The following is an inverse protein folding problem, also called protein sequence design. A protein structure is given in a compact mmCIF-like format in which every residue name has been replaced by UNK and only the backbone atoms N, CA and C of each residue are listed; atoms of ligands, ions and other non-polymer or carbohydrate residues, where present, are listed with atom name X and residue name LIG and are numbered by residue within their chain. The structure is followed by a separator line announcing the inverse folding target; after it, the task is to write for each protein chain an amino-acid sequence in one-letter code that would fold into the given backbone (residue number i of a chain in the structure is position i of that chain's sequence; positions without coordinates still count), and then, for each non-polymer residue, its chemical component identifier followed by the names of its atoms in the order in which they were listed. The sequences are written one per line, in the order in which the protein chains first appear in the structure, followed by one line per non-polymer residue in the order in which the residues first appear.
data_IF_274903671954
#
_entry.id   IF_274903671954
#
_cell.length_a   1.000
_cell.length_b   1.000
_cell.length_c   1.000
_cell.angle_alpha   90.00
_cell.angle_beta   90.00
_cell.angle_gamma   90.00
#
_symmetry.space_group_name_H-M   'P 1'
#
loop_
_entity.id
_entity.type
_entity.pdbx_description
1 polymer ?
#
# COMPACT_ATOMS: atom_id res chain seq x y z
N UNK A 1 -41.74 5.57 14.74
CA UNK A 1 -41.90 6.47 13.60
C UNK A 1 -42.30 7.93 14.11
N UNK A 2 -42.85 7.92 15.06
CA UNK A 2 -43.76 9.39 15.31
C UNK A 2 -42.71 10.26 16.01
N UNK A 3 -41.95 9.58 16.36
CA UNK A 3 -40.85 10.01 18.00
C UNK A 3 -39.32 10.94 16.67
N UNK A 4 -39.10 9.68 15.75
CA UNK A 4 -37.98 9.62 14.60
C UNK A 4 -38.34 11.57 14.14
N UNK A 5 -39.91 11.52 13.66
CA UNK A 5 -40.05 12.74 12.80
C UNK A 5 -40.27 13.74 13.70
N UNK A 6 -40.25 14.07 15.55
CA UNK A 6 -40.54 15.13 15.88
C UNK A 6 -39.28 15.44 16.42
N UNK A 7 -38.22 14.25 16.55
CA UNK A 7 -36.41 15.11 16.69
C UNK A 7 -36.43 15.37 15.03
N UNK A 8 -36.30 14.91 14.15
CA UNK A 8 -36.19 15.52 12.89
C UNK A 8 -36.68 16.94 12.77
N UNK A 9 -37.89 16.98 12.92
CA UNK A 9 -38.63 18.70 13.26
C UNK A 9 -38.07 19.34 14.00
N UNK A 10 -37.86 19.15 15.62
CA UNK A 10 -36.93 20.09 16.27
C UNK A 10 -35.61 20.34 16.00
N UNK A 11 -34.69 19.13 15.22
CA UNK A 11 -33.68 19.94 14.48
C UNK A 11 -33.55 20.84 13.52
N UNK A 12 -34.62 20.72 12.99
CA UNK A 12 -34.97 21.80 11.58
C UNK A 12 -35.46 22.64 12.23
N UNK A 13 -36.17 23.36 13.08
CA UNK A 13 -36.90 24.25 13.85
C UNK A 13 -35.37 24.66 14.53
N UNK A 14 -34.48 23.93 15.29
CA UNK A 14 -33.23 24.69 15.78
C UNK A 14 -32.69 25.45 15.04
N UNK A 15 -32.37 24.88 13.71
CA UNK A 15 -31.48 24.90 12.43
C UNK A 15 -31.67 26.18 12.00
N UNK A 16 -33.63 26.49 11.54
CA UNK A 16 -34.22 27.45 10.83
C UNK A 16 -34.01 28.65 11.66
N UNK A 17 -33.73 28.88 12.75
CA UNK A 17 -33.92 29.88 13.86
C UNK A 17 -33.08 30.40 13.88
N UNK A 18 -31.32 29.58 13.65
CA UNK A 18 -29.84 30.79 14.11
C UNK A 18 -30.38 31.49 12.76
N UNK A 19 -29.43 32.66 13.19
CA UNK A 19 -28.54 33.24 12.26
C UNK A 19 -28.37 33.24 11.39
N UNK A 20 -27.59 33.19 10.45
CA UNK A 20 -26.22 33.30 9.41
C UNK A 20 -25.12 33.26 10.09
N UNK A 21 -24.70 33.93 10.85
CA UNK A 21 -23.73 33.86 11.90
C UNK A 21 -23.55 33.04 12.59
N UNK A 22 -24.33 32.81 13.58
CA UNK A 22 -24.87 31.41 14.73
C UNK A 22 -24.73 30.43 13.80
N UNK A 23 -25.27 29.92 12.67
CA UNK A 23 -25.28 29.21 11.86
C UNK A 23 -23.92 28.26 11.15
N UNK A 24 -23.11 29.86 10.63
CA UNK A 24 -21.33 29.58 10.23
C UNK A 24 -20.64 29.65 11.26
N UNK A 25 -20.85 30.26 12.12
CA UNK A 25 -19.73 30.61 13.50
C UNK A 25 -18.23 29.76 13.47
N UNK A 26 -18.42 28.49 13.14
CA UNK A 26 -16.79 27.97 13.04
C UNK A 26 -16.45 28.31 11.95
N UNK A 27 -17.09 28.23 10.48
CA UNK A 27 -16.16 28.50 9.64
C UNK A 27 -16.10 30.15 9.58
N UNK A 28 -16.70 31.23 10.21
CA UNK A 28 -16.56 32.11 10.14
C UNK A 28 -15.16 32.70 10.92
N UNK A 29 -15.04 31.51 12.04
CA UNK A 29 -13.90 31.94 12.75
C UNK A 29 -12.43 31.48 12.31
N UNK A 30 -12.96 30.39 11.34
CA UNK A 30 -11.76 30.39 11.14
C UNK A 30 -11.42 30.93 9.34
N UNK A 31 -11.79 31.74 8.67
CA UNK A 31 -12.51 32.48 7.77
C UNK A 31 -11.68 33.93 8.31
N UNK A 32 -11.68 34.10 9.83
CA UNK A 32 -11.31 35.26 10.42
C UNK A 32 -9.53 34.85 10.74
N UNK A 33 -9.34 33.79 11.42
CA UNK A 33 -8.29 33.28 11.32
C UNK A 33 -7.12 33.58 9.96
N UNK A 34 -8.05 32.97 9.24
CA UNK A 34 -6.99 32.82 7.59
C UNK A 34 -6.80 34.17 7.38
N UNK A 35 -7.42 35.16 7.77
CA UNK A 35 -7.41 36.62 7.29
C UNK A 35 -6.52 37.19 7.95
N UNK A 36 -6.24 37.15 9.36
CA UNK A 36 -5.70 37.37 10.63
C UNK A 36 -4.16 36.74 9.77
N UNK A 37 -3.82 35.26 9.95
CA UNK A 37 -2.82 34.96 9.13
C UNK A 37 -2.41 35.93 8.04
N UNK A 38 -3.20 36.11 6.70
CA UNK A 38 -2.53 36.66 5.51
C UNK A 38 -1.91 38.49 5.70
N UNK A 39 -2.97 38.58 6.55
CA UNK A 39 -2.51 40.02 7.37
C UNK A 39 -1.00 40.24 7.79
N UNK A 40 -1.07 39.38 8.48
CA UNK A 40 0.17 39.07 9.44
C UNK A 40 1.33 39.13 8.76
N UNK A 41 1.04 37.77 8.14
CA UNK A 41 2.46 37.58 6.88
C UNK A 41 2.46 38.84 5.82
N UNK A 42 1.71 39.73 5.33
CA UNK A 42 1.45 40.75 4.69
C UNK A 42 2.54 41.68 5.05
N UNK A 43 1.65 42.11 6.52
CA UNK A 43 2.32 43.20 7.49
C UNK A 43 3.78 43.25 7.76
N UNK A 44 3.83 41.80 8.25
CA UNK A 44 5.40 41.38 9.16
C UNK A 44 6.43 41.13 7.75
N UNK A 45 5.72 41.16 6.48
CA UNK A 45 7.09 41.41 5.38
C UNK A 45 7.26 42.62 4.57
N UNK A 46 6.70 43.85 5.19
CA UNK A 46 6.70 44.84 5.32
C UNK A 46 7.43 45.74 5.79
N UNK A 47 6.64 45.57 7.06
CA UNK A 47 7.20 46.39 8.12
C UNK A 47 8.23 45.68 8.74
N UNK A 48 8.87 44.23 8.61
CA UNK A 48 9.70 44.19 9.74
C UNK A 48 10.78 43.10 8.76
N UNK A 49 11.35 44.13 7.81
CA UNK A 49 12.51 43.35 6.67
C UNK A 49 13.24 42.79 7.62
N UNK A 50 13.94 43.08 8.64
CA UNK A 50 14.83 42.94 9.42
C UNK A 50 14.69 42.13 10.14
N UNK A 51 13.73 42.10 11.30
CA UNK A 51 12.83 41.16 12.12
C UNK A 51 12.24 39.73 11.66
N UNK A 52 11.37 40.15 10.32
CA UNK A 52 11.14 38.77 9.73
C UNK A 52 11.60 37.74 9.51
N UNK A 53 13.05 37.75 9.52
CA UNK A 53 13.62 36.39 9.21
C UNK A 53 13.61 36.29 10.48
N UNK A 54 13.89 36.92 11.90
CA UNK A 54 14.07 36.37 13.05
C UNK A 54 12.92 35.69 13.52
N UNK A 55 11.48 35.91 13.06
CA UNK A 55 10.02 35.18 13.85
C UNK A 55 9.51 34.25 12.79
N UNK A 56 10.34 34.19 11.59
CA UNK A 56 9.44 33.18 10.50
C UNK A 56 10.71 32.33 9.81
N UNK A 57 11.61 32.89 10.02
CA UNK A 57 13.13 31.93 9.92
C UNK A 57 13.68 31.32 11.29
N UNK A 58 13.24 29.92 11.46
CA UNK A 58 14.19 29.16 12.79
C UNK A 58 15.17 29.43 12.11
N UNK A 59 16.49 29.74 12.89
CA UNK A 59 17.92 29.94 12.00
C UNK A 59 18.73 28.88 11.90
N UNK A 60 18.77 28.41 10.65
CA UNK A 60 19.44 26.72 10.19
C UNK A 60 19.98 25.97 10.81
N UNK A 61 20.65 26.86 11.83
CA UNK A 61 21.82 25.99 12.65
C UNK A 61 21.17 25.57 13.87
N UNK A 62 20.07 26.09 14.08
CA UNK A 62 19.35 25.68 15.49
C UNK A 62 17.67 24.52 15.24
N UNK A 63 17.73 24.37 14.02
CA UNK A 63 16.99 23.46 13.58
C UNK A 63 17.22 22.15 14.39
N UNK A 64 16.20 21.75 15.08
CA UNK A 64 16.03 19.87 15.50
C UNK A 64 16.28 19.28 14.28
N UNK A 65 17.56 18.37 14.27
CA UNK A 65 18.17 17.05 13.21
C UNK A 65 17.83 16.22 14.24
N UNK A 66 16.89 15.57 13.99
CA UNK A 66 17.28 13.64 14.30
C UNK A 66 17.94 13.01 13.66
N UNK A 67 18.48 13.43 12.49
CA UNK A 67 19.64 12.57 11.65
C UNK A 67 20.41 11.83 12.54
N UNK A 68 21.35 12.04 13.42
CA UNK A 68 22.40 11.69 13.94
C UNK A 68 21.67 10.68 15.17
N UNK A 69 20.82 10.53 15.75
CA UNK A 69 19.58 9.37 16.48
C UNK A 69 19.75 8.31 15.14
N UNK A 70 19.26 8.83 13.80
CA UNK A 70 18.74 7.89 13.03
C UNK A 70 20.09 6.77 12.30
N UNK A 71 21.05 7.40 12.24
CA UNK A 71 22.32 7.12 11.93
C UNK A 71 22.58 5.98 12.62
N UNK A 72 23.06 6.70 13.96
CA UNK A 72 23.39 5.72 14.96
C UNK A 72 22.67 4.49 15.69
N UNK A 73 21.29 4.84 15.31
CA UNK A 73 20.14 3.55 15.22
C UNK A 73 20.97 2.82 14.17
N UNK A 74 20.93 3.16 12.84
CA UNK A 74 21.20 2.04 11.65
C UNK A 74 22.68 1.65 11.95
N UNK A 75 23.64 2.48 12.30
CA UNK A 75 24.69 1.77 12.43
C UNK A 75 25.05 0.74 13.56
N UNK A 76 24.38 0.58 14.40
CA UNK A 76 24.36 0.09 15.71
C UNK A 76 23.72 -1.47 15.43
N UNK A 77 22.43 -1.10 14.33
CA UNK A 77 22.05 -2.75 14.07
C UNK A 77 23.37 -3.09 12.72
N UNK A 78 23.56 -2.46 12.13
CA UNK A 78 24.48 -2.74 11.06
C UNK A 78 25.54 -4.01 11.85
N UNK A 79 26.77 -3.09 12.51
CA UNK A 79 27.47 -3.37 13.34
C UNK A 79 27.02 -4.90 14.47
N UNK A 80 25.97 -4.81 14.98
CA UNK A 80 25.67 -5.81 15.68
C UNK A 80 25.11 -6.83 14.97
N UNK A 81 24.58 -6.96 14.10
CA UNK A 81 23.97 -8.15 13.30
C UNK A 81 24.37 -8.54 11.83
N UNK A 82 25.55 -7.73 11.56
CA UNK A 82 26.24 -7.33 10.20
C UNK A 82 26.52 -9.21 9.30
N UNK A 83 26.81 -10.14 10.58
CA UNK A 83 27.07 -11.55 10.14
C UNK A 83 25.99 -12.06 9.81
N UNK A 84 25.01 -11.86 10.48
CA UNK A 84 23.78 -12.24 9.85
C UNK A 84 23.01 -11.43 8.44
N UNK A 85 22.99 -10.27 9.03
CA UNK A 85 22.49 -9.38 7.60
C UNK A 85 23.17 -9.91 6.52
N UNK A 86 24.40 -10.16 6.24
CA UNK A 86 25.51 -10.66 5.15
C UNK A 86 24.91 -11.59 4.84
N UNK A 87 24.77 -12.99 5.75
CA UNK A 87 24.17 -14.13 5.31
C UNK A 87 22.99 -14.49 4.76
N UNK A 88 21.76 -13.37 5.59
CA UNK A 88 20.86 -13.57 5.03
C UNK A 88 20.45 -12.98 3.16
N UNK A 89 21.57 -11.90 3.47
CA UNK A 89 21.27 -11.15 1.84
C UNK A 89 21.96 -12.17 0.74
N UNK A 90 22.66 -13.07 0.89
CA UNK A 90 23.62 -13.53 0.76
C UNK A 90 22.74 -15.15 -0.32
N UNK A 91 21.94 -15.65 0.86
CA UNK A 91 20.66 -16.61 0.96
C UNK A 91 19.66 -16.13 -0.16
N UNK A 92 18.98 -14.62 0.32
CA UNK A 92 18.18 -14.54 -0.22
C UNK A 92 18.82 -13.93 -1.82
N UNK A 93 19.69 -13.77 -2.18
CA UNK A 93 20.02 -13.31 -3.43
C UNK A 93 20.43 -14.86 -4.23
N UNK A 94 20.97 -15.42 -4.06
CA UNK A 94 21.35 -16.66 -4.32
C UNK A 94 20.62 -17.57 -4.61
N UNK A 95 19.96 -17.89 -3.31
CA UNK A 95 19.14 -19.34 -3.46
C UNK A 95 17.10 -19.22 -3.81
N UNK A 96 17.03 -17.53 -3.29
CA UNK A 96 15.75 -17.43 -3.56
C UNK A 96 15.19 -16.34 -4.82
N UNK A 97 16.23 -15.13 -4.92
CA UNK A 97 16.22 -14.26 -6.58
C UNK A 97 16.68 -14.91 -7.40
N UNK A 98 17.71 -15.25 -7.40
CA UNK A 98 18.17 -15.99 -8.60
C UNK A 98 17.87 -16.86 -9.29
N UNK A 99 17.43 -17.93 -8.62
CA UNK A 99 16.16 -19.04 -9.22
C UNK A 99 15.16 -18.16 -9.80
N UNK A 100 14.59 -17.59 -9.09
CA UNK A 100 13.40 -16.91 -9.31
C UNK A 100 13.22 -16.59 -10.54
N UNK A 101 13.92 -15.36 -10.86
CA UNK A 101 14.13 -14.77 -11.83
C UNK A 101 14.83 -15.52 -13.10
N UNK A 102 15.51 -16.21 -12.96
CA UNK A 102 16.11 -17.03 -14.01
C UNK A 102 14.49 -17.82 -14.62
N UNK A 103 13.77 -18.58 -13.64
CA UNK A 103 12.84 -18.56 -13.87
C UNK A 103 11.39 -18.26 -14.87
N UNK A 104 11.04 -17.01 -14.31
CA UNK A 104 10.49 -16.27 -15.08
C UNK A 104 11.76 -15.65 -16.26
N UNK A 105 12.37 -15.23 -16.39
CA UNK A 105 13.23 -15.07 -17.51
C UNK A 105 13.32 -16.50 -18.73
N UNK A 106 13.61 -17.52 -18.46
CA UNK A 106 13.74 -19.04 -19.24
C UNK A 106 12.21 -18.95 -19.52
N UNK A 107 10.95 -18.35 -19.21
CA UNK A 107 9.77 -18.70 -19.58
C UNK A 107 9.79 -18.25 -21.15
N UNK A 108 9.08 -18.40 -22.32
CA UNK A 108 8.87 -18.57 -23.19
C UNK A 108 7.59 -17.46 -23.12
N UNK A 109 7.35 -16.38 -24.13
CA UNK A 109 6.28 -15.68 -23.79
C UNK A 109 5.07 -16.43 -24.15
N UNK A 110 5.51 -17.31 -25.25
CA UNK A 110 4.04 -17.77 -25.79
C UNK A 110 3.94 -18.81 -24.34
N UNK A 111 4.60 -19.45 -24.04
CA UNK A 111 4.30 -20.04 -22.61
C UNK A 111 3.53 -19.52 -21.78
N UNK A 112 3.96 -17.86 -20.88
CA UNK A 112 3.83 -17.20 -20.28
C UNK A 112 2.04 -16.62 -20.88
N UNK A 113 2.27 -16.30 -21.78
CA UNK A 113 0.58 -16.23 -22.61
C UNK A 113 -0.20 -17.31 -22.38
N UNK A 114 0.05 -18.39 -22.46
CA UNK A 114 -0.41 -19.67 -22.28
C UNK A 114 -1.55 -19.65 -20.72
N UNK A 115 -0.50 -19.81 -19.84
CA UNK A 115 -0.81 -19.57 -18.39
C UNK A 115 -1.58 -19.05 -18.26
N UNK A 116 -0.73 -17.34 -18.24
CA UNK A 116 -1.92 -16.12 -17.73
C UNK A 116 -3.38 -16.48 -18.26
N UNK A 117 -3.59 -16.66 -19.74
CA UNK A 117 -4.71 -16.90 -20.17
C UNK A 117 -5.68 -17.66 -19.79
N UNK A 118 -4.81 -18.61 -19.26
CA UNK A 118 -5.50 -20.34 -19.06
C UNK A 118 -6.34 -20.01 -17.39
N UNK A 119 -5.47 -19.38 -16.92
CA UNK A 119 -5.79 -18.88 -15.59
C UNK A 119 -6.96 -17.95 -15.12
N UNK A 120 -6.70 -16.86 -16.32
CA UNK A 120 -7.84 -15.98 -16.78
C UNK A 120 -9.38 -16.95 -16.81
N UNK A 121 -9.23 -17.99 -17.78
CA UNK A 121 -10.01 -18.68 -18.49
C UNK A 121 -10.72 -19.22 -17.25
N UNK A 122 -9.87 -20.11 -16.55
CA UNK A 122 -10.66 -20.84 -15.60
C UNK A 122 -11.03 -20.18 -14.06
N UNK A 123 -10.56 -18.93 -14.12
CA UNK A 123 -10.51 -18.10 -12.82
C UNK A 123 -12.39 -16.92 -13.59
N UNK A 124 -12.25 -16.71 -14.98
CA UNK A 124 -13.49 -15.96 -14.75
C UNK A 124 -14.01 -16.23 -16.25
N UNK A 125 -13.83 -17.18 -16.86
CA UNK A 125 -14.05 -17.96 -18.20
C UNK A 125 -13.88 -16.73 -19.21
N UNK A 126 -14.37 -17.16 -20.66
CA UNK A 126 -13.75 -15.92 -22.01
C UNK A 126 -14.18 -14.97 -21.59
N UNK A 127 -14.61 -13.93 -20.69
CA UNK A 127 -14.49 -12.19 -20.71
C UNK A 127 -13.17 -12.29 -19.89
N UNK A 128 -12.98 -12.55 -18.78
CA UNK A 128 -11.39 -12.42 -18.25
C UNK A 128 -10.64 -13.14 -18.70
N UNK A 129 -10.41 -14.10 -19.67
CA UNK A 129 -9.28 -14.35 -20.60
C UNK A 129 -9.10 -13.98 -21.82
N UNK A 130 -10.15 -12.84 -22.77
CA UNK A 130 -9.96 -12.01 -23.63
C UNK A 130 -9.25 -10.69 -22.70
N UNK A 131 -9.76 -9.94 -22.14
CA UNK A 131 -8.87 -9.03 -21.12
C UNK A 131 -7.49 -9.09 -21.05
N UNK A 132 -7.10 -10.24 -19.89
CA UNK A 132 -5.92 -11.12 -19.68
C UNK A 132 -5.31 -11.12 -21.12
N UNK A 133 -5.66 -11.85 -21.99
CA UNK A 133 -5.10 -12.11 -23.18
C UNK A 133 -4.34 -10.71 -24.02
N UNK A 134 -5.60 -10.02 -24.47
CA UNK A 134 -5.01 -8.14 -24.65
C UNK A 134 -3.72 -7.90 -23.97
N UNK A 135 -4.22 -7.67 -22.66
CA UNK A 135 -3.51 -6.94 -21.85
C UNK A 135 -1.88 -7.52 -22.15
N UNK A 136 -1.53 -8.73 -21.47
CA UNK A 136 -0.20 -9.84 -21.92
C UNK A 136 0.29 -9.59 -23.24
N UNK A 137 -0.32 -9.74 -24.24
CA UNK A 137 -0.26 -9.40 -25.80
C UNK A 137 0.34 -8.51 -26.36
N UNK A 138 -0.42 -7.03 -25.42
CA UNK A 138 0.40 -5.60 -25.75
C UNK A 138 1.93 -5.40 -24.91
N UNK A 139 2.17 -6.81 -23.97
CA UNK A 139 3.44 -6.38 -23.00
C UNK A 139 3.98 -7.74 -23.91
N UNK A 140 4.14 -8.30 -23.75
CA UNK A 140 4.81 -9.45 -25.04
C UNK A 140 5.65 -8.56 -26.30
N UNK A 141 4.63 -8.21 -27.22
CA UNK A 141 4.59 -7.50 -28.44
C UNK A 141 5.79 -6.15 -28.02
N UNK A 142 5.96 -5.83 -26.83
CA UNK A 142 6.66 -4.61 -26.21
C UNK A 142 8.13 -4.84 -26.48
N UNK A 143 8.86 -4.20 -26.52
CA UNK A 143 10.50 -4.88 -26.50
C UNK A 143 11.04 -4.58 -25.50
N UNK A 144 10.34 -4.42 -24.54
CA UNK A 144 10.42 -4.30 -22.35
C UNK A 144 9.78 -5.66 -21.99
N UNK A 145 9.48 -6.63 -22.87
CA UNK A 145 9.05 -8.18 -21.94
C UNK A 145 9.76 -8.64 -21.20
N UNK A 146 11.07 -8.74 -21.37
CA UNK A 146 12.35 -9.35 -20.00
C UNK A 146 12.38 -8.07 -19.00
N UNK A 147 11.94 -7.15 -18.85
CA UNK A 147 11.65 -6.28 -17.78
C UNK A 147 10.87 -6.17 -17.02
N UNK A 148 9.19 -6.30 -17.89
CA UNK A 148 8.20 -6.80 -17.64
C UNK A 148 8.08 -8.07 -16.77
N UNK A 149 8.93 -9.20 -16.96
CA UNK A 149 9.25 -10.16 -16.07
C UNK A 149 9.78 -10.00 -15.22
N UNK A 150 10.50 -9.11 -15.08
CA UNK A 150 11.47 -8.58 -13.67
C UNK A 150 10.59 -8.05 -12.82
N UNK A 151 10.08 -6.96 -13.28
CA UNK A 151 8.62 -6.04 -12.30
C UNK A 151 7.91 -7.09 -11.95
N UNK A 152 7.53 -8.47 -12.48
CA UNK A 152 6.62 -8.37 -12.20
C UNK A 152 6.87 -10.36 -11.31
N UNK A 153 8.10 -10.64 -10.97
CA UNK A 153 8.49 -11.48 -10.17
C UNK A 153 8.60 -11.07 -8.97
N UNK A 154 9.60 -9.77 -9.11
CA UNK A 154 9.58 -8.83 -7.69
C UNK A 154 8.50 -8.75 -6.85
N UNK A 155 7.24 -8.48 -7.87
CA UNK A 155 6.11 -7.51 -7.33
C UNK A 155 5.26 -8.93 -6.54
N UNK A 156 5.55 -10.22 -7.77
CA UNK A 156 4.71 -11.32 -7.19
C UNK A 156 5.03 -11.99 -6.01
N UNK A 157 6.59 -12.09 -5.46
CA UNK A 157 7.29 -12.39 -4.59
C UNK A 157 7.17 -11.86 -3.42
N UNK A 158 7.18 -10.39 -3.77
CA UNK A 158 7.12 -9.43 -2.67
C UNK A 158 5.60 -9.24 -1.50
N UNK A 159 4.30 -9.29 -2.75
CA UNK A 159 2.91 -9.74 -2.23
C UNK A 159 2.98 -10.75 -1.67
N UNK A 160 3.51 -12.19 -1.67
CA UNK A 160 2.98 -13.30 -1.50
C UNK A 160 3.40 -12.70 -0.32
N UNK A 161 4.87 -12.65 0.55
CA UNK A 161 5.46 -12.38 1.86
C UNK A 161 4.32 -11.66 2.58
N UNK A 162 4.15 -10.31 1.79
CA UNK A 162 3.88 -9.63 2.52
C UNK A 162 2.15 -9.42 3.13
N UNK A 163 1.67 -10.54 1.90
CA UNK A 163 -0.03 -10.94 2.88
C UNK A 163 0.09 -12.10 3.49
N UNK A 164 1.51 -13.01 3.77
CA UNK A 164 1.65 -14.30 4.79
C UNK A 164 1.80 -13.06 5.98
N UNK A 165 2.77 -12.12 6.08
CA UNK A 165 2.89 -11.60 6.84
C UNK A 165 1.72 -10.75 8.00
N UNK A 166 1.21 -9.99 6.22
CA UNK A 166 -0.05 -9.18 7.04
C UNK A 166 -1.06 -9.53 7.81
N UNK A 167 -1.52 -10.62 6.66
CA UNK A 167 -2.74 -11.81 7.76
C UNK A 167 -2.49 -12.19 8.67
N UNK A 168 -1.08 -12.74 9.05
CA UNK A 168 -0.79 -13.28 10.38
C UNK A 168 -0.90 -12.10 11.24
N UNK A 169 0.02 -11.01 10.96
CA UNK A 169 -0.32 -9.57 11.94
C UNK A 169 -1.01 -9.15 12.04
N UNK A 170 -1.99 -9.23 11.07
CA UNK A 170 -3.13 -8.12 11.32
C UNK A 170 -4.26 -9.31 12.24
N UNK A 171 -3.90 -10.84 12.20
CA UNK A 171 -5.12 -11.66 12.90
C UNK A 171 -4.27 -11.70 14.32
N UNK A 172 -3.73 -11.56 14.44
CA UNK A 172 -2.64 -11.69 16.03
C UNK A 172 -3.09 -10.79 16.61
N UNK A 173 -3.51 -9.11 15.56
CA UNK A 173 -3.74 -7.87 16.57
C UNK A 173 -4.78 -7.96 16.84
N UNK A 174 -5.74 -8.63 16.41
CA UNK A 174 -7.41 -8.23 15.95
C UNK A 174 -7.70 -8.93 17.42
N UNK A 175 -7.09 -10.15 17.97
CA UNK A 175 -7.27 -10.70 19.65
C UNK A 175 -7.36 -9.73 20.63
N UNK A 176 -6.99 -8.44 20.43
CA UNK A 176 -6.88 -7.54 21.77
C UNK A 176 -7.60 -6.16 21.07
N UNK A 177 -8.61 -5.65 21.45
CA UNK A 177 -8.88 -4.25 21.19
C UNK A 177 -7.43 -2.72 21.51
N UNK A 178 -6.71 -3.08 22.39
CA UNK A 178 -5.38 -2.28 22.21
C UNK A 178 -4.10 -2.56 20.94
N UNK A 179 -4.21 -3.76 21.06
CA UNK A 179 -3.33 -4.34 19.62
C UNK A 179 -3.70 -3.68 18.60
N UNK A 180 -5.14 -4.27 18.27
CA UNK A 180 -5.99 -3.32 17.52
C UNK A 180 -5.80 -1.93 16.61
N UNK A 181 -5.75 -1.04 17.51
CA UNK A 181 -5.68 0.30 17.76
C UNK A 181 -4.34 0.77 17.20
N UNK A 182 -3.48 0.30 18.51
CA UNK A 182 -1.99 0.44 17.92
C UNK A 182 -1.71 0.25 16.59
N UNK A 183 -2.32 -1.08 16.18
CA UNK A 183 -1.76 -1.66 15.03
C UNK A 183 -2.19 -0.34 13.59
N UNK A 184 -3.41 -0.77 13.67
CA UNK A 184 -3.98 0.76 13.33
C UNK A 184 -3.67 2.15 13.03
N UNK A 185 -3.05 2.32 14.10
CA UNK A 185 -2.33 3.89 14.20
C UNK A 185 -0.86 3.57 13.35
N UNK A 186 -0.30 2.58 13.88
CA UNK A 186 1.21 1.79 12.86
C UNK A 186 0.69 2.01 11.77
N UNK A 187 0.01 0.94 10.50
CA UNK A 187 -0.51 1.43 9.59
C UNK A 187 -0.61 2.88 9.04
N UNK A 188 -1.32 3.69 9.43
CA UNK A 188 -1.93 4.73 9.36
C UNK A 188 -0.47 5.65 9.48
N UNK A 189 0.51 5.88 9.97
CA UNK A 189 1.76 6.33 10.31
C UNK A 189 2.07 5.83 9.14
N UNK A 190 2.73 4.71 8.64
CA UNK A 190 3.47 3.53 7.81
C UNK A 190 3.03 4.56 6.15
N UNK A 191 1.85 4.47 5.93
CA UNK A 191 0.67 4.69 4.87
C UNK A 191 1.11 6.32 4.55
N UNK A 192 1.10 7.02 5.58
CA UNK A 192 1.59 8.51 5.24
C UNK A 192 3.25 8.97 4.85
N UNK A 193 3.81 8.18 5.19
CA UNK A 193 5.44 8.06 4.72
C UNK A 193 5.50 8.17 3.15
N UNK A 194 6.38 9.01 2.91
CA UNK A 194 7.06 8.93 1.45
C UNK A 194 7.21 7.59 1.12
N UNK A 195 7.10 6.88 0.00
CA UNK A 195 7.68 5.54 -0.10
C UNK A 195 8.53 5.24 -0.38
N UNK A 196 9.80 5.87 -1.02
CA UNK A 196 11.07 5.97 -0.90
C UNK A 196 11.52 6.07 0.09
N UNK A 197 11.39 6.59 0.98
CA UNK A 197 11.99 6.79 2.62
C UNK A 197 11.96 5.59 2.81
N UNK A 198 11.60 4.29 2.58
CA UNK A 198 11.76 3.13 3.20
C UNK A 198 13.11 2.40 2.46
N UNK A 199 13.42 3.33 0.74
CA UNK A 199 14.64 2.66 0.55
C UNK A 199 15.80 2.88 1.51
N UNK A 200 15.77 4.22 2.32
CA UNK A 200 17.01 4.21 2.43
C UNK A 200 17.48 3.32 3.79
N UNK A 201 16.92 2.95 4.71
CA UNK A 201 17.22 1.87 5.55
C UNK A 201 17.74 0.77 5.44
N UNK A 202 17.01 0.15 4.48
CA UNK A 202 17.02 -0.91 3.96
C UNK A 202 18.64 -1.19 2.58
N UNK A 203 18.19 -0.25 2.34
CA UNK A 203 19.86 0.12 1.30
C UNK A 203 21.00 0.68 2.57
N UNK A 204 20.84 1.04 3.16
CA UNK A 204 22.15 1.26 4.42
C UNK A 204 22.22 -0.52 4.24
N UNK A 205 21.45 -1.61 5.15
CA UNK A 205 21.62 -2.30 5.79
C UNK A 205 21.89 -3.72 4.95
N UNK A 206 21.46 -3.39 3.47
CA UNK A 206 21.83 -4.86 2.45
C UNK A 206 22.62 -4.41 0.82
N UNK A 207 22.45 -2.59 1.17
CA UNK A 207 23.60 -2.42 0.03
C UNK A 207 22.19 -2.11 -1.73
N UNK A 208 23.14 -1.77 -2.35
CA UNK A 208 21.74 -1.45 -3.60
C UNK A 208 21.87 -2.70 -4.49
N UNK A 209 21.20 -3.47 -4.10
CA UNK A 209 20.92 -5.15 -4.47
C UNK A 209 19.11 -5.11 -4.72
N UNK A 210 18.98 -6.07 -5.60
CA UNK A 210 17.21 -6.70 -5.50
C UNK A 210 16.55 -7.16 -4.08
N UNK A 211 17.78 -7.17 -3.12
CA UNK A 211 17.44 -7.72 -1.75
C UNK A 211 16.92 -6.52 -1.36
N UNK A 212 17.51 -5.44 -1.42
CA UNK A 212 16.93 -4.15 -0.71
C UNK A 212 15.72 -3.56 -1.54
N UNK A 213 15.50 -3.41 -3.04
CA UNK A 213 14.11 -3.65 -3.00
C UNK A 213 13.07 -4.68 -2.27
N UNK A 214 13.10 -5.84 -2.65
CA UNK A 214 12.30 -6.95 -2.38
C UNK A 214 11.93 -6.50 -0.63
N UNK A 215 12.73 -6.15 0.19
CA UNK A 215 13.10 -6.05 1.19
C UNK A 215 11.81 -4.97 1.76
N UNK A 216 11.83 -3.60 0.96
CA UNK A 216 11.30 -2.45 0.98
C UNK A 216 9.46 -2.44 0.10
N UNK A 217 9.84 -3.61 -0.76
CA UNK A 217 8.83 -3.79 -1.29
C UNK A 217 7.76 -4.80 -0.12
N UNK A 218 8.42 -5.93 0.57
CA UNK A 218 7.69 -6.94 1.71
C UNK A 218 7.27 -5.35 2.57
N UNK A 219 8.00 -4.52 3.29
CA UNK A 219 7.60 -3.72 4.61
C UNK A 219 6.19 -2.98 4.03
N UNK A 220 6.81 -2.36 2.75
CA UNK A 220 5.69 -1.25 2.20
C UNK A 220 4.37 -2.00 2.17
N UNK A 221 4.46 -3.24 1.02
CA UNK A 221 3.01 -3.78 1.03
C UNK A 221 1.99 -4.41 2.32
N UNK A 222 3.47 -4.89 2.80
CA UNK A 222 2.23 -5.89 4.17
C UNK A 222 1.61 -4.78 5.20
N UNK A 223 1.54 -3.26 4.53
CA UNK A 223 0.73 -2.24 5.26
C UNK A 223 -0.69 -2.25 5.54
N UNK A 224 -1.03 -2.45 3.88
CA UNK A 224 -2.96 -2.52 3.21
C UNK A 224 -2.88 -4.32 3.75
N UNK A 225 -1.98 -5.77 3.50
CA UNK A 225 -2.43 -6.76 4.06
C UNK A 225 -3.31 -6.66 5.74
N UNK A 226 -2.02 -6.13 6.63
CA UNK A 226 -2.64 -6.01 8.26
C UNK A 226 -3.81 -5.03 8.14
N UNK A 227 -3.85 -3.78 7.41
CA UNK A 227 -5.08 -2.65 7.80
C UNK A 227 -6.35 -3.97 7.12
N UNK A 228 -6.28 -4.14 5.97
CA UNK A 228 -7.42 -4.68 5.50
C UNK A 228 -7.86 -6.58 6.66
N UNK A 229 -7.07 -7.40 7.36
CA UNK A 229 -7.05 -7.95 7.72
C UNK A 229 -7.98 -7.73 8.70
N UNK A 230 -7.52 -6.91 9.81
CA UNK A 230 -8.16 -6.60 11.15
C UNK A 230 -9.36 -5.46 10.69
N UNK A 231 -9.84 -4.94 9.77
CA UNK A 231 -11.13 -4.33 9.44
C UNK A 231 -12.24 -5.39 8.51
N UNK A 232 -11.47 -6.18 8.06
CA UNK A 232 -12.44 -7.06 7.43
C UNK A 232 -12.58 -8.04 8.75
N UNK A 233 -11.93 -8.59 9.87
CA UNK A 233 -12.40 -9.18 11.01
C UNK A 233 -12.80 -8.37 12.44
N UNK A 234 -12.96 -6.98 11.98
CA UNK A 234 -13.80 -6.28 12.78
C UNK A 234 -15.12 -6.61 12.01
N UNK A 235 -15.45 -6.38 10.92
CA UNK A 235 -16.74 -6.32 10.31
C UNK A 235 -17.85 -7.32 10.42
N UNK A 236 -17.20 -8.08 10.93
CA UNK A 236 -18.25 -9.45 11.65
C UNK A 236 -19.05 -9.22 12.48
N UNK A 237 -20.45 -9.24 12.52
CA UNK A 237 -21.67 -8.94 13.69
C UNK A 237 -20.97 -9.16 14.80
N UNK A 238 -21.53 -8.75 16.04
CA UNK A 238 -20.78 -8.94 17.22
C UNK A 238 -21.99 -10.31 17.69
N UNK A 239 -22.82 -10.17 17.12
CA UNK A 239 -24.01 -11.41 17.44
C UNK A 239 -23.76 -12.82 17.01
N UNK A 240 -22.91 -12.86 15.92
CA UNK A 240 -22.17 -13.90 15.59
C UNK A 240 -20.86 -14.80 16.32
N UNK A 241 -20.14 -13.40 17.19
CA UNK A 241 -19.21 -14.09 18.36
C UNK A 241 -19.95 -14.57 19.61
N UNK A 242 -20.89 -13.83 19.86
CA UNK A 242 -21.95 -13.78 20.78
C UNK A 242 -22.56 -16.05 20.69
N UNK A 243 -23.29 -15.99 19.57
CA UNK A 243 -23.71 -17.41 19.17
C UNK A 243 -22.94 -18.21 19.25
N UNK A 244 -21.87 -17.99 18.67
CA UNK A 244 -20.28 -18.84 17.82
C UNK A 244 -19.66 -19.38 20.09
N UNK A 245 -20.27 -18.32 20.35
CA UNK A 245 -19.64 -18.73 22.38
C UNK A 245 -20.66 -19.59 22.74
N UNK A 246 -21.97 -19.26 22.78
CA UNK A 246 -22.66 -20.26 23.65
C UNK A 246 -23.06 -21.44 23.03
N UNK A 247 -22.25 -21.67 21.89
CA UNK A 247 -22.14 -23.06 20.99
C UNK A 247 -21.49 -23.22 21.29
N UNK A 248 -20.12 -23.45 22.30
CA UNK A 248 -19.12 -23.68 22.76
C UNK A 248 -18.07 -24.24 21.71
N UNK A 249 -18.14 -23.05 20.50
CA UNK A 249 -17.28 -23.44 19.94
C UNK A 249 -15.88 -22.32 20.66
N UNK A 250 -14.70 -22.90 19.83
CA UNK A 250 -13.42 -22.70 20.63
C UNK A 250 -12.85 -21.53 20.01
N UNK A 251 -12.14 -20.31 20.47
CA UNK A 251 -11.22 -19.60 19.68
C UNK A 251 -11.19 -19.97 18.11
N UNK A 252 -10.32 -20.56 18.49
CA UNK A 252 -9.78 -21.03 16.78
C UNK A 252 -10.79 -21.89 15.63
N UNK A 253 -11.87 -22.34 16.34
CA UNK A 253 -12.53 -23.04 15.12
C UNK A 253 -13.47 -21.86 15.15
N UNK A 254 -13.81 -20.67 15.83
CA UNK A 254 -14.53 -19.62 15.62
C UNK A 254 -13.41 -18.67 14.97
N UNK A 255 -12.30 -18.59 14.53
CA UNK A 255 -11.75 -17.59 13.48
C UNK A 255 -11.80 -18.23 12.24
N UNK A 256 -11.71 -19.36 12.52
CA UNK A 256 -11.28 -19.94 10.81
C UNK A 256 -12.60 -20.55 10.15
N UNK A 257 -13.62 -20.97 11.18
CA UNK A 257 -15.20 -21.33 10.48
C UNK A 257 -16.23 -19.95 10.19
N UNK A 258 -15.61 -19.05 10.95
CA UNK A 258 -16.77 -17.88 10.91
C UNK A 258 -16.18 -16.58 10.86
N UNK A 259 -15.04 -16.46 10.99
CA UNK A 259 -14.54 -14.44 11.21
C UNK A 259 -13.61 -14.51 9.55
N UNK A 260 -13.19 -15.63 9.49
CA UNK A 260 -12.37 -15.75 8.50
C UNK A 260 -13.20 -15.76 7.05
N UNK A 261 -14.06 -16.66 6.53
CA UNK A 261 -15.09 -16.50 5.67
C UNK A 261 -15.70 -15.07 5.80
N UNK A 262 -16.22 -14.97 6.97
CA UNK A 262 -17.16 -13.96 6.47
C UNK A 262 -15.89 -12.05 6.67
N UNK A 263 -14.74 -12.38 7.13
CA UNK A 263 -13.94 -11.14 6.69
C UNK A 263 -12.93 -11.21 5.18
N UNK A 264 -12.88 -12.56 4.35
CA UNK A 264 -13.05 -12.82 3.34
C UNK A 264 -12.70 -11.75 2.21
N UNK A 265 -13.95 -11.27 1.62
CA UNK A 265 -14.07 -9.94 1.17
C UNK A 265 -13.29 -8.48 1.14
N UNK A 266 -13.50 -8.16 2.47
CA UNK A 266 -11.94 -7.04 2.81
C UNK A 266 -10.68 -7.70 2.71
N UNK A 267 -10.68 -8.93 3.28
CA UNK A 267 -8.75 -9.35 3.12
C UNK A 267 -9.00 -9.51 1.93
N UNK A 268 -9.29 -9.72 0.62
CA UNK A 268 -9.54 -9.79 -0.97
C UNK A 268 -9.13 -8.36 -1.31
N UNK A 269 -9.87 -7.35 -1.13
CA UNK A 269 -9.70 -5.74 -1.04
C UNK A 269 -8.14 -5.47 -0.77
N UNK A 270 -7.83 -5.92 0.71
CA UNK A 270 -6.23 -5.78 0.86
C UNK A 270 -5.36 -6.48 0.22
N UNK A 271 -6.02 -7.37 -0.45
CA UNK A 271 -4.66 -8.21 -1.35
C UNK A 271 -4.68 -7.07 -2.13
N UNK A 272 -5.49 -6.82 -2.92
CA UNK A 272 -5.40 -6.11 -4.37
C UNK A 272 -4.76 -4.54 -3.87
N UNK A 273 -4.76 -4.06 -2.95
CA UNK A 273 -4.19 -2.81 -2.31
C UNK A 273 -2.58 -3.20 -2.13
N UNK A 274 -2.46 -4.48 -1.74
CA UNK A 274 -1.60 -4.99 -1.21
C UNK A 274 -0.47 -5.27 -2.14
N UNK A 275 -1.02 -5.54 -4.16
CA UNK A 275 -0.61 -5.75 -5.11
C UNK A 275 -0.07 -3.98 -5.81
N UNK A 276 -0.69 -3.06 -5.61
CA UNK A 276 -0.73 -1.87 -6.19
C UNK A 276 0.32 -1.28 -5.51
N UNK A 277 0.57 -1.52 -3.81
CA UNK A 277 1.74 -1.18 -3.29
C UNK A 277 2.94 -1.65 -3.48
N UNK A 278 2.71 -2.97 -3.99
CA UNK A 278 4.13 -3.41 -4.34
C UNK A 278 4.70 -3.71 -5.43
N UNK A 279 3.60 -2.91 -6.47
CA UNK A 279 4.15 -3.09 -7.58
C UNK A 279 4.93 -0.92 -7.75
N UNK A 280 3.78 -0.24 -6.78
CA UNK A 280 4.60 0.86 -6.85
C UNK A 280 6.04 1.28 -6.39
N UNK A 281 6.26 0.17 -5.49
CA UNK A 281 7.77 0.34 -4.48
C UNK A 281 8.68 -0.45 -5.35
N UNK A 282 8.16 -1.11 -6.61
CA UNK A 282 9.35 -1.73 -7.14
C UNK A 282 9.59 -0.65 -8.47
N UNK A 283 9.10 -0.28 -8.60
CA UNK A 283 9.37 0.79 -9.47
C UNK A 283 10.38 1.99 -9.27
N UNK A 284 9.84 2.20 -7.60
CA UNK A 284 10.59 3.19 -7.11
C UNK A 284 11.95 2.58 -6.65
N UNK A 285 12.03 0.84 -6.81
CA UNK A 285 13.01 0.37 -6.57
C UNK A 285 14.26 0.73 -8.06
N UNK A 286 13.78 1.36 -8.58
CA UNK A 286 14.56 1.76 -10.19
C UNK A 286 15.85 3.00 -8.86
N UNK A 287 15.41 3.91 -8.49
CA UNK A 287 16.18 5.12 -7.49
C UNK A 287 17.49 4.35 -7.05
N UNK A 288 17.18 2.29 -7.16
CA UNK A 288 18.96 2.09 -6.34
C UNK A 288 19.26 1.30 -7.65
N UNK A 289 18.78 1.27 -8.76
CA UNK A 289 19.22 0.31 -9.68
C UNK A 289 18.99 -1.24 -10.43
N UNK A 290 17.67 -1.26 -9.97
CA UNK A 290 17.32 -2.02 -10.40
C UNK A 290 16.93 -2.49 -11.67
N UNK A 291 17.17 -3.58 -12.80
CA UNK A 291 17.11 -3.60 -14.05
C UNK A 291 15.20 -4.52 -14.19
N UNK A 292 14.49 -3.51 -13.85
CA UNK A 292 13.07 -3.31 -14.23
C UNK A 292 12.54 -2.60 -14.81
N UNK A 293 11.22 -2.44 -15.36
CA UNK A 293 10.57 -1.20 -16.25
C UNK A 293 11.11 0.00 -15.38
N UNK A 294 10.77 0.12 -13.93
CA UNK A 294 11.11 1.26 -13.50
C UNK A 294 12.56 2.09 -13.59
N UNK A 295 13.61 1.51 -14.00
CA UNK A 295 14.80 1.94 -14.21
C UNK A 295 14.74 2.43 -15.93
N UNK A 296 13.83 1.78 -16.58
CA UNK A 296 13.91 2.61 -18.08
C UNK A 296 12.92 3.67 -17.70
N UNK A 297 11.56 3.25 -17.31
CA UNK A 297 10.88 5.11 -17.07
C UNK A 297 12.22 6.18 -16.18
N UNK A 298 13.13 5.78 -15.27
CA UNK A 298 13.50 6.97 -15.00
C UNK A 298 14.72 7.36 -15.91
N UNK A 299 15.46 6.22 -16.70
CA UNK A 299 15.95 6.72 -17.60
C UNK A 299 15.25 7.52 -18.64
N UNK A 300 13.99 7.33 -19.47
CA UNK A 300 13.02 8.16 -20.09
C UNK A 300 12.57 9.50 -19.65
N UNK A 301 12.51 9.60 -18.64
CA UNK A 301 12.80 11.30 -17.58
C UNK A 301 13.48 12.29 -17.98
N UNK A 302 15.12 11.09 -17.61
CA UNK A 302 16.16 12.09 -17.93
C UNK A 302 16.70 12.25 -19.48
N UNK A 303 15.76 11.76 -20.65
CA UNK A 303 15.89 12.50 -21.81
C UNK A 303 15.01 12.82 -22.44
N UNK A 304 15.41 14.18 -23.40
CA UNK A 304 14.60 14.92 -24.21
C UNK A 304 13.26 14.50 -24.76
N UNK A 305 13.50 13.14 -25.53
CA UNK A 305 12.77 12.58 -26.17
C UNK A 305 12.16 10.91 -25.61
N UNK A 306 12.37 11.17 -24.18
CA UNK A 306 11.80 9.67 -23.45
C UNK A 306 10.59 9.91 -23.49
N UNK A 307 9.47 10.99 -23.48
CA UNK A 307 8.20 10.84 -23.24
C UNK A 307 7.52 9.55 -23.36
N UNK A 308 7.68 9.21 -24.88
CA UNK A 308 6.81 8.04 -25.44
C UNK A 308 7.74 6.81 -24.78
N UNK A 309 8.68 6.69 -24.69
CA UNK A 309 9.15 5.40 -23.70
C UNK A 309 8.51 5.66 -23.14
N UNK A 310 8.27 6.52 -21.74
CA UNK A 310 8.49 6.40 -20.61
C UNK A 310 6.56 5.92 -20.65
N UNK A 311 5.81 6.54 -21.62
CA UNK A 311 4.26 6.23 -21.70
C UNK A 311 4.25 5.00 -21.66
N UNK A 312 4.83 4.78 -22.69
CA UNK A 312 4.70 3.12 -23.31
C UNK A 312 4.88 1.74 -22.00
N UNK A 313 6.15 2.50 -21.48
CA UNK A 313 6.36 1.83 -19.94
C UNK A 313 5.58 1.56 -18.85
N UNK A 314 5.05 2.75 -18.87
CA UNK A 314 3.42 3.35 -17.49
C UNK A 314 3.00 2.15 -17.91
N UNK A 315 2.16 2.35 -19.18
CA UNK A 315 1.09 1.34 -19.63
C UNK A 315 1.77 -0.14 -19.46
N UNK A 316 2.65 -0.49 -19.61
CA UNK A 316 2.98 -2.04 -19.43
C UNK A 316 2.78 -2.02 -18.13
N UNK A 317 3.41 -0.91 -17.08
CA UNK A 317 3.29 -1.77 -15.38
C UNK A 317 1.83 -1.38 -15.41
N UNK A 318 1.03 -0.47 -15.71
CA UNK A 318 -0.44 -0.41 -15.47
C UNK A 318 -1.01 -2.18 -15.67
N UNK A 319 -0.94 -2.21 -17.09
CA UNK A 319 -1.37 -3.53 -17.37
C UNK A 319 -0.85 -5.22 -16.59
N UNK A 320 0.28 -5.05 -16.36
CA UNK A 320 0.85 -5.75 -15.14
C UNK A 320 0.00 -6.04 -13.61
N UNK A 321 -0.74 -4.91 -13.47
CA UNK A 321 -1.37 -4.70 -12.29
C UNK A 321 -2.59 -4.96 -12.60
N UNK A 322 -3.36 -4.50 -13.93
CA UNK A 322 -5.03 -4.77 -13.99
C UNK A 322 -4.89 -6.43 -14.24
N UNK A 323 -3.63 -7.11 -14.84
CA UNK A 323 -3.57 -8.38 -14.97
C UNK A 323 -3.98 -9.50 -13.46
N UNK A 324 -3.20 -8.91 -12.48
CA UNK A 324 -3.31 -9.04 -11.34
C UNK A 324 -5.06 -8.70 -10.59
N UNK A 325 -5.59 -7.34 -10.94
CA UNK A 325 -6.87 -7.29 -10.67
C UNK A 325 -7.85 -7.93 -11.14
N UNK A 326 -7.60 -8.09 -12.58
CA UNK A 326 -9.01 -8.81 -13.27
C UNK A 326 -8.99 -9.98 -12.32
N UNK A 327 -8.06 -10.81 -12.28
CA UNK A 327 -7.57 -12.55 -11.94
C UNK A 327 -8.76 -12.16 -10.25
N UNK A 328 -8.20 -11.73 -9.66
CA UNK A 328 -8.23 -11.61 -8.07
C UNK A 328 -9.58 -10.84 -7.92
N UNK A 329 -10.11 -9.78 -8.68
CA UNK A 329 -11.60 -9.66 -8.74
C UNK A 329 -13.06 -10.46 -9.50
N UNK A 330 -12.48 -11.44 -10.44
CA UNK A 330 -13.00 -12.76 -10.73
C UNK A 330 -13.27 -13.38 -10.08
N UNK A 331 -12.16 -13.80 -9.38
CA UNK A 331 -11.87 -15.21 -8.41
C UNK A 331 -12.82 -14.92 -6.75
N UNK A 332 -12.95 -13.56 -6.50
CA UNK A 332 -13.41 -13.05 -4.98
C UNK A 332 -15.11 -12.95 -5.66
N UNK A 333 -15.34 -12.62 -6.60
CA UNK A 333 -16.91 -12.84 -6.88
C UNK A 333 -17.06 -13.96 -7.34
N UNK A 334 -16.39 -14.98 -7.66
CA UNK A 334 -17.29 -16.35 -7.47
C UNK A 334 -17.07 -17.18 -5.67
N UNK A 335 -15.73 -16.70 -5.31
CA UNK A 335 -16.33 -16.91 -3.71
C UNK A 335 -17.53 -16.27 -2.83
N UNK A 336 -17.78 -15.23 -3.41
CA UNK A 336 -18.63 -14.80 -2.72
C UNK A 336 -19.80 -15.36 -2.98
N UNK A 337 -20.42 -15.62 -4.26
CA UNK A 337 -21.53 -16.46 -4.74
C UNK A 337 -21.63 -17.82 -3.98
N UNK A 338 -20.46 -18.16 -3.70
CA UNK A 338 -20.26 -19.85 -2.99
C UNK A 338 -20.64 -19.58 -1.39
N UNK A 339 -20.62 -18.23 -1.14
CA UNK A 339 -20.57 -18.05 0.32
C UNK A 339 -21.88 -17.64 0.79
N UNK A 340 -22.36 -16.98 -0.38
CA UNK A 340 -23.80 -16.43 0.21
C UNK A 340 -23.75 -14.80 0.45
N UNK A 341 -22.67 -13.82 0.60
CA UNK A 341 -22.49 -13.21 0.47
C UNK A 341 -22.26 -11.95 -0.41
N UNK A 342 -23.86 -11.52 -0.90
CA UNK A 342 -24.05 -10.44 -1.99
C UNK A 342 -23.40 -9.06 -1.47
#
# INVERSE_FOLDING_TARGET
DKMSLAWANKQVDYFGNLNFFQRNKNSLFFGVIVIVGILLAYFGSIYFKEGYNYLFEVPHNKGISTADFWNKGVDWIFDTFFVYIKAFNTWLIVDVLQPMRALYLRMPAVATLVLVVGAGYLIGGVRSALVVCGLTLFIALSPWWDRALVTTYMATFGVIVSCIIGFTVGTLCFQNKHSTNFMLNVCDIFQTFPSFVYLIPVMMLFGITDTSVLIAVIVYATIPATRYTIEGLRSVPAGLHDAATMSGVTKFQRLFKIEFPLAFPHMMLGLNQTIVFALFMVIIGAFIGTEDLGQYILKALSDKKGAGIGLTLGICVAFIGLIFDNLIRTWVGKRKKHLGID
#
